data_IF_086819690797
#
_entry.id   IF_086819690797
#
_cell.length_a   1.000
_cell.length_b   1.000
_cell.length_c   1.000
_cell.angle_alpha   90.00
_cell.angle_beta   90.00
_cell.angle_gamma   90.00
#
_symmetry.space_group_name_H-M   'P 1'
#
loop_
_entity.id
_entity.type
_entity.pdbx_description
1 polymer ?
#
# COMPACT_ATOMS: atom_id res chain seq x y z
N UNK A 1 -5.66 -13.79 16.72
CA UNK A 1 -5.14 -14.04 15.31
C UNK A 1 -6.16 -13.14 15.23
N UNK A 2 -7.46 -12.47 15.07
CA UNK A 2 -8.29 -11.65 15.13
C UNK A 2 -7.74 -10.43 15.96
N UNK A 3 -7.77 -10.67 16.84
CA UNK A 3 -7.85 -9.06 17.53
C UNK A 3 -6.52 -8.91 18.05
N UNK A 4 -5.42 -9.26 17.00
CA UNK A 4 -4.00 -8.53 17.22
C UNK A 4 -4.19 -7.65 15.69
N UNK A 5 -4.66 -8.02 14.82
CA UNK A 5 -4.91 -7.41 13.32
C UNK A 5 -6.06 -6.46 13.10
N UNK A 6 -7.05 -6.24 14.16
CA UNK A 6 -7.95 -5.20 13.73
C UNK A 6 -7.60 -4.28 15.27
N UNK A 7 -7.80 -3.04 15.02
CA UNK A 7 -7.69 -1.89 15.87
C UNK A 7 -8.67 -2.27 16.81
N UNK A 8 -9.63 -2.62 15.98
CA UNK A 8 -10.88 -2.85 17.45
C UNK A 8 -11.32 -3.99 17.30
N UNK A 9 -12.16 -4.76 18.05
CA UNK A 9 -12.85 -5.96 18.89
C UNK A 9 -13.44 -6.44 17.11
N UNK A 10 -13.37 -7.16 16.14
CA UNK A 10 -14.97 -7.04 15.69
C UNK A 10 -15.84 -7.79 15.80
N UNK A 11 -17.27 -7.35 15.25
CA UNK A 11 -18.61 -7.79 15.84
C UNK A 11 -19.34 -9.02 15.43
N UNK A 12 -19.70 -9.82 15.79
CA UNK A 12 -20.18 -10.94 15.51
C UNK A 12 -20.66 -11.08 14.00
N UNK A 13 -20.94 -10.31 12.95
CA UNK A 13 -21.07 -10.46 11.49
C UNK A 13 -19.78 -10.28 11.01
N UNK A 14 -19.23 -9.42 11.32
CA UNK A 14 -17.70 -9.45 10.84
C UNK A 14 -17.11 -10.79 10.93
N UNK A 15 -16.86 -11.31 12.13
CA UNK A 15 -16.41 -12.50 12.80
C UNK A 15 -16.94 -13.93 11.67
N UNK A 16 -18.11 -13.55 11.19
CA UNK A 16 -18.74 -14.66 10.67
C UNK A 16 -18.58 -14.29 8.85
N UNK A 17 -18.44 -13.08 8.55
CA UNK A 17 -17.87 -13.05 7.25
C UNK A 17 -16.74 -13.07 7.00
N UNK A 18 -15.80 -13.22 8.53
CA UNK A 18 -14.52 -13.73 8.14
C UNK A 18 -14.58 -15.38 7.78
N UNK A 19 -15.17 -15.73 8.85
CA UNK A 19 -14.95 -17.51 8.60
C UNK A 19 -15.37 -17.76 7.15
N UNK A 20 -16.35 -17.29 6.97
CA UNK A 20 -16.72 -17.26 5.23
C UNK A 20 -15.62 -17.34 4.31
N UNK A 21 -14.92 -16.17 4.28
CA UNK A 21 -14.05 -16.08 3.59
C UNK A 21 -12.44 -17.11 3.72
N UNK A 22 -12.14 -17.30 4.98
CA UNK A 22 -11.15 -18.32 5.11
C UNK A 22 -11.82 -19.50 4.88
N UNK A 23 -12.85 -19.99 5.03
CA UNK A 23 -13.39 -21.42 4.42
C UNK A 23 -13.22 -21.42 2.93
N UNK A 24 -13.62 -20.45 2.50
CA UNK A 24 -13.71 -20.45 0.57
C UNK A 24 -12.04 -20.76 0.00
N UNK A 25 -11.12 -19.74 1.37
CA UNK A 25 -9.87 -20.16 0.60
C UNK A 25 -9.03 -21.25 0.76
N UNK A 26 -9.18 -21.97 2.00
CA UNK A 26 -9.14 -23.33 2.52
C UNK A 26 -9.59 -24.20 1.64
N UNK A 27 -10.89 -24.41 0.86
CA UNK A 27 -11.45 -24.83 0.01
C UNK A 27 -11.29 -24.71 -1.39
N UNK A 28 -10.36 -23.52 -2.11
CA UNK A 28 -9.98 -23.25 -3.29
C UNK A 28 -11.07 -22.87 -3.88
N UNK A 29 -12.18 -22.51 -3.67
CA UNK A 29 -13.55 -22.43 -4.06
C UNK A 29 -14.25 -20.56 -4.18
N UNK A 30 -14.93 -20.53 -5.18
CA UNK A 30 -15.47 -18.99 -5.25
C UNK A 30 -16.27 -18.96 -4.40
N UNK A 31 -16.21 -17.66 -3.84
CA UNK A 31 -17.90 -17.29 -2.76
C UNK A 31 -18.08 -15.68 -3.05
N UNK A 32 -19.25 -15.85 -3.06
CA UNK A 32 -20.49 -14.96 -3.36
C UNK A 32 -21.00 -14.34 -1.89
N UNK A 33 -20.69 -13.78 -1.42
CA UNK A 33 -20.55 -12.75 0.18
C UNK A 33 -21.24 -11.97 0.59
N UNK A 34 -22.08 -11.85 0.86
CA UNK A 34 -23.05 -10.58 1.14
C UNK A 34 -22.98 -10.52 2.30
N UNK A 35 -23.09 -8.84 2.88
CA UNK A 35 -23.38 -8.60 4.52
C UNK A 35 -23.90 -7.49 4.40
N UNK A 36 -24.72 -6.96 5.55
CA UNK A 36 -25.37 -5.44 5.25
C UNK A 36 -24.16 -4.07 5.97
N UNK A 37 -24.36 -3.52 4.70
CA UNK A 37 -23.60 -1.61 4.79
C UNK A 37 -23.45 -1.55 6.04
N UNK A 38 -22.03 -0.74 6.34
CA UNK A 38 -21.92 -0.15 7.28
C UNK A 38 -20.95 -0.63 8.60
N UNK A 39 -20.94 -2.28 7.54
CA UNK A 39 -20.20 -3.08 8.78
C UNK A 39 -18.25 -3.04 8.93
N UNK A 40 -17.91 -2.77 8.12
CA UNK A 40 -16.48 -2.59 7.35
C UNK A 40 -16.22 -3.85 6.53
N UNK A 41 -17.00 -4.17 5.63
CA UNK A 41 -17.01 -5.06 5.13
C UNK A 41 -15.17 -5.38 4.47
N UNK A 42 -15.28 -4.04 3.40
CA UNK A 42 -13.94 -3.93 2.55
C UNK A 42 -12.39 -4.03 3.37
N UNK A 43 -12.60 -3.51 4.36
CA UNK A 43 -11.19 -3.78 5.24
C UNK A 43 -11.44 -5.25 6.09
N UNK A 44 -12.63 -5.95 7.07
CA UNK A 44 -12.52 -7.55 7.12
C UNK A 44 -12.59 -8.23 6.02
N UNK A 45 -12.78 -7.86 5.03
CA UNK A 45 -12.38 -8.85 3.88
C UNK A 45 -10.85 -9.00 3.15
N UNK A 46 -10.40 -7.95 3.11
CA UNK A 46 -8.54 -7.67 3.15
C UNK A 46 -7.76 -8.15 4.19
N UNK A 47 -8.28 -8.02 5.61
CA UNK A 47 -7.72 -8.48 6.75
C UNK A 47 -7.90 -10.29 6.79
N UNK A 48 -9.24 -10.53 6.59
CA UNK A 48 -9.11 -12.05 6.61
C UNK A 48 -8.43 -12.50 6.07
N UNK A 49 -8.32 -12.27 4.39
CA UNK A 49 -7.79 -12.91 3.23
C UNK A 49 -5.74 -13.08 3.81
N UNK A 50 -5.58 -11.58 3.88
CA UNK A 50 -3.69 -11.44 4.85
C UNK A 50 -3.85 -12.27 5.97
N UNK A 51 -4.68 -12.77 6.52
CA UNK A 51 -4.01 -13.82 7.55
C UNK A 51 -4.46 -14.89 7.16
N UNK A 52 -5.03 -15.37 5.89
CA UNK A 52 -5.00 -16.68 5.86
C UNK A 52 -3.31 -16.84 4.78
N UNK A 53 -3.66 -15.94 4.18
CA UNK A 53 -2.15 -16.05 3.41
C UNK A 53 -1.05 -16.07 4.07
N UNK A 54 -0.84 -15.27 5.44
CA UNK A 54 0.23 -15.50 6.22
C UNK A 54 0.51 -17.37 7.04
N UNK A 55 -1.02 -17.42 7.10
CA UNK A 55 -0.92 -19.16 7.71
C UNK A 55 -1.04 -19.79 6.98
N UNK A 56 -1.04 -19.70 5.68
CA UNK A 56 -0.81 -20.55 4.96
C UNK A 56 1.10 -20.54 4.51
N UNK A 57 1.41 -19.10 4.25
CA UNK A 57 2.92 -19.60 4.24
C UNK A 57 3.76 -20.32 5.44
N UNK A 58 3.16 -20.16 6.79
CA UNK A 58 3.56 -20.90 7.60
C UNK A 58 3.67 -22.39 7.99
N UNK A 59 2.04 -22.72 7.34
CA UNK A 59 1.62 -24.44 7.08
C UNK A 59 2.56 -24.92 5.97
N UNK A 60 3.05 -24.32 4.65
CA UNK A 60 3.93 -24.57 3.44
C UNK A 60 5.64 -24.36 4.30
N UNK A 61 5.99 -23.87 5.18
CA UNK A 61 6.94 -23.19 5.55
C UNK A 61 7.71 -24.74 5.50
N UNK A 62 9.12 -25.40 4.79
CA UNK A 62 9.56 -26.88 5.42
C UNK A 62 8.93 -27.60 4.61
N UNK A 63 7.67 -27.73 4.10
CA UNK A 63 7.07 -29.14 3.01
C UNK A 63 8.52 -29.36 2.10
N UNK A 64 8.64 -31.15 2.29
CA UNK A 64 9.05 -31.70 1.02
C UNK A 64 8.77 -31.24 -0.34
N UNK A 65 9.10 -30.42 -1.21
CA UNK A 65 9.30 -30.13 -2.45
C UNK A 65 9.95 -31.29 -3.16
N UNK A 66 9.05 -31.85 -4.16
CA UNK A 66 9.54 -32.89 -4.83
C UNK A 66 10.62 -32.23 -6.10
N UNK A 67 12.06 -33.34 -6.44
CA UNK A 67 13.06 -32.91 -6.61
C UNK A 67 13.22 -32.30 -8.15
N UNK A 68 12.97 -30.88 -8.11
CA UNK A 68 13.20 -30.14 -9.55
C UNK A 68 12.14 -29.17 -9.58
N UNK A 69 10.66 -29.49 -8.72
CA UNK A 69 9.65 -28.42 -8.24
C UNK A 69 10.30 -26.98 -7.63
N UNK A 70 9.57 -26.05 -8.15
CA UNK A 70 9.96 -24.72 -7.43
C UNK A 70 9.35 -24.76 -5.64
N UNK A 71 9.85 -24.03 -5.16
CA UNK A 71 9.21 -24.30 -3.45
C UNK A 71 7.67 -23.65 -3.50
N UNK A 72 7.01 -23.81 -2.87
CA UNK A 72 5.50 -23.39 -3.18
C UNK A 72 5.16 -21.94 -2.03
N UNK A 73 4.73 -21.14 -3.04
CA UNK A 73 4.86 -19.70 -2.82
C UNK A 73 3.25 -19.67 -2.25
N UNK A 74 3.18 -18.27 -1.65
CA UNK A 74 2.07 -17.42 -0.90
C UNK A 74 1.35 -16.97 -2.29
N UNK A 75 0.14 -17.38 -2.45
CA UNK A 75 -0.95 -16.71 -3.13
C UNK A 75 -0.81 -14.83 -3.61
N UNK A 76 -0.63 -14.69 -4.83
CA UNK A 76 -0.50 -13.31 -5.05
C UNK A 76 -2.41 -12.74 -4.64
N UNK A 77 -2.35 -11.91 -4.01
CA UNK A 77 -3.58 -11.08 -3.61
C UNK A 77 -4.15 -10.42 -4.43
N UNK A 78 -5.13 -9.98 -5.31
CA UNK A 78 -5.47 -9.15 -6.11
C UNK A 78 -6.75 -8.79 -5.17
N UNK A 79 -6.66 -7.07 -5.42
CA UNK A 79 -7.74 -6.58 -4.69
C UNK A 79 -8.48 -5.86 -5.52
N UNK A 80 -9.47 -5.60 -5.95
CA UNK A 80 -10.23 -5.18 -7.16
C UNK A 80 -11.36 -4.35 -6.80
N UNK A 81 -11.55 -2.84 -7.20
CA UNK A 81 -13.03 -2.22 -6.82
C UNK A 81 -12.74 -1.19 -8.13
N UNK A 82 -14.35 -0.62 -8.18
CA UNK A 82 -14.56 0.02 -9.38
C UNK A 82 -13.78 1.05 -9.76
N UNK A 83 -13.17 2.13 -9.10
CA UNK A 83 -12.73 3.06 -8.57
C UNK A 83 -11.98 3.40 -8.20
N UNK A 84 -10.23 3.99 -8.50
CA UNK A 84 -9.06 4.62 -7.89
C UNK A 84 -9.85 4.99 -6.79
N UNK A 85 -10.55 5.87 -6.46
CA UNK A 85 -11.01 6.28 -5.50
C UNK A 85 -11.24 5.64 -4.21
N UNK A 86 -12.27 4.20 -4.46
CA UNK A 86 -12.21 3.27 -3.73
C UNK A 86 -11.05 2.75 -3.52
N UNK A 87 -10.61 2.28 -4.40
CA UNK A 87 -8.99 1.63 -3.64
C UNK A 87 -8.24 2.57 -3.03
N UNK A 88 -7.74 3.68 -2.94
CA UNK A 88 -7.05 5.02 -2.00
C UNK A 88 -8.06 4.49 -0.70
N UNK A 89 -9.68 4.76 -1.13
CA UNK A 89 -10.01 4.25 0.47
C UNK A 89 -9.35 3.25 1.60
N UNK A 90 -9.66 2.05 0.57
CA UNK A 90 -9.19 0.75 1.33
C UNK A 90 -7.18 0.90 1.06
N UNK A 91 -6.68 1.72 0.87
CA UNK A 91 -5.23 1.51 1.07
C UNK A 91 -5.28 2.49 2.22
N UNK A 92 -6.05 3.53 2.67
CA UNK A 92 -5.51 4.52 3.48
C UNK A 92 -6.50 3.19 4.75
N UNK A 93 -7.07 2.74 4.80
CA UNK A 93 -7.54 2.03 5.61
C UNK A 93 -6.64 0.58 6.08
N UNK A 94 -5.81 0.40 5.23
CA UNK A 94 -5.30 -0.84 5.31
C UNK A 94 -4.00 -0.33 5.92
N UNK A 95 -3.33 1.08 5.92
CA UNK A 95 -2.14 2.23 6.61
C UNK A 95 -2.84 2.11 7.74
N UNK A 96 -4.04 2.22 8.49
CA UNK A 96 -4.06 2.41 9.50
C UNK A 96 -4.16 0.80 10.65
N UNK A 97 -3.92 0.00 10.15
CA UNK A 97 -3.93 -1.31 10.50
C UNK A 97 -2.25 -1.93 10.68
N UNK A 98 -2.06 -3.04 12.14
CA UNK A 98 -0.90 -3.75 12.46
C UNK A 98 0.22 -3.91 10.87
N UNK A 99 -0.72 -4.47 9.74
CA UNK A 99 -0.16 -4.79 8.53
C UNK A 99 0.69 -3.33 7.89
N UNK A 100 0.86 -1.83 8.51
CA UNK A 100 1.55 -1.14 8.27
C UNK A 100 3.09 -1.17 8.72
N UNK A 101 3.25 -2.05 9.95
CA UNK A 101 4.83 -1.55 10.32
C UNK A 101 5.04 -2.80 10.33
N UNK A 102 4.95 -4.15 9.70
CA UNK A 102 5.22 -5.34 10.14
C UNK A 102 5.38 -5.75 11.32
N UNK A 103 3.83 -5.44 11.94
CA UNK A 103 2.94 -5.92 12.61
C UNK A 103 3.87 -6.51 13.79
N UNK A 104 3.34 -7.56 14.43
CA UNK A 104 4.55 -7.91 15.73
C UNK A 104 5.20 -8.86 15.09
N UNK A 105 6.15 -9.43 15.43
CA UNK A 105 7.55 -10.44 15.13
C UNK A 105 7.01 -11.50 14.42
N UNK A 106 5.93 -11.92 14.09
CA UNK A 106 4.99 -12.96 13.04
C UNK A 106 4.44 -12.06 11.90
N UNK A 107 3.95 -11.01 12.21
CA UNK A 107 3.09 -10.57 11.31
C UNK A 107 4.16 -9.61 9.95
N UNK A 108 4.56 -10.31 8.45
CA UNK A 108 5.48 -9.85 8.07
C UNK A 108 5.01 -8.14 7.55
N UNK A 109 5.83 -7.13 7.11
CA UNK A 109 5.17 -6.08 6.07
C UNK A 109 4.92 -6.47 4.64
N UNK A 110 3.31 -5.96 5.09
CA UNK A 110 2.70 -5.94 3.62
C UNK A 110 2.87 -5.21 2.36
N UNK A 111 3.37 -6.00 1.50
CA UNK A 111 4.39 -5.07 0.19
C UNK A 111 2.79 -5.29 -0.52
N UNK A 112 2.67 -4.40 -1.02
CA UNK A 112 1.58 -3.70 -2.10
C UNK A 112 1.73 -2.47 -3.00
N UNK A 113 1.44 -2.75 -4.49
CA UNK A 113 0.77 -1.95 -4.60
C UNK A 113 -0.28 -1.13 -5.76
N UNK A 114 -0.30 -0.22 -6.51
CA UNK A 114 -1.97 0.00 -7.02
C UNK A 114 -1.25 0.22 -8.47
N UNK A 115 -2.12 -0.52 -9.32
CA UNK A 115 -2.19 -0.28 -10.92
C UNK A 115 -2.82 0.68 -11.64
N UNK A 116 -2.82 1.57 -12.48
CA UNK A 116 -3.71 2.25 -13.13
C UNK A 116 -3.10 2.98 -14.42
N UNK A 117 -4.02 3.67 -15.27
CA UNK A 117 -3.97 4.19 -16.59
C UNK A 117 -2.87 5.40 -16.75
N UNK A 118 -2.13 4.79 -17.56
CA UNK A 118 -1.40 6.31 -17.99
C UNK A 118 -2.10 7.73 -18.07
N UNK A 119 -3.19 7.91 -18.23
CA UNK A 119 -3.89 8.97 -18.05
C UNK A 119 -3.97 9.86 -16.34
N UNK A 120 -3.64 8.44 -15.38
CA UNK A 120 -3.48 8.67 -14.09
C UNK A 120 -2.37 9.14 -13.27
N UNK A 121 -1.33 8.29 -14.36
CA UNK A 121 0.60 7.63 -13.41
C UNK A 121 1.44 8.72 -14.57
N UNK A 122 0.89 8.70 -15.69
CA UNK A 122 2.32 9.98 -17.00
C UNK A 122 2.62 11.41 -16.14
N UNK A 123 3.81 11.28 -15.89
CA UNK A 123 4.08 12.34 -16.11
C UNK A 123 4.97 12.80 -17.15
N UNK A 124 4.91 12.58 -18.12
CA UNK A 124 5.16 13.27 -19.12
C UNK A 124 4.29 14.23 -19.53
N UNK A 125 5.22 15.40 -20.14
CA UNK A 125 4.17 16.87 -20.02
C UNK A 125 3.07 16.74 -21.30
N UNK A 126 3.52 15.74 -22.57
CA UNK A 126 2.25 15.90 -23.79
C UNK A 126 1.59 14.68 -23.54
N UNK A 127 2.31 13.67 -22.58
CA UNK A 127 1.32 12.17 -22.35
C UNK A 127 0.61 12.43 -21.56
N UNK A 128 0.78 13.30 -20.66
CA UNK A 128 -0.24 13.40 -19.39
C UNK A 128 -1.77 13.87 -19.90
N UNK A 129 -1.54 14.97 -20.80
CA UNK A 129 -2.72 15.32 -21.34
C UNK A 129 -3.60 14.83 -22.25
N UNK A 130 -2.97 13.59 -23.08
CA UNK A 130 -3.63 12.68 -23.65
C UNK A 130 -4.77 11.73 -23.21
N UNK A 131 -5.74 11.04 -23.76
CA UNK A 131 -6.95 10.20 -23.38
C UNK A 131 -6.53 8.44 -24.32
N UNK A 132 -7.03 7.61 -23.16
CA UNK A 132 -7.18 6.05 -24.00
C UNK A 132 -6.35 6.07 -25.11
N UNK A 133 -6.38 5.39 -25.92
CA UNK A 133 -5.51 4.42 -27.02
C UNK A 133 -4.31 5.72 -27.42
N UNK A 134 -4.73 7.09 -27.86
CA UNK A 134 -3.88 7.89 -28.19
C UNK A 134 -2.56 8.07 -27.17
N UNK A 135 -3.09 8.44 -26.03
CA UNK A 135 -1.77 8.21 -24.63
C UNK A 135 -1.11 7.19 -24.85
N UNK A 136 -1.66 5.97 -24.92
CA UNK A 136 -0.98 4.38 -25.28
C UNK A 136 0.11 4.30 -26.66
N UNK A 137 -0.24 4.87 -27.71
CA UNK A 137 0.43 4.75 -28.58
C UNK A 137 1.60 5.57 -28.59
N UNK A 138 1.25 7.13 -28.14
CA UNK A 138 2.01 8.18 -28.01
C UNK A 138 3.48 7.69 -26.86
N UNK A 139 2.65 7.28 -26.15
CA UNK A 139 3.52 6.66 -24.81
C UNK A 139 4.98 5.26 -25.18
N UNK A 140 4.09 4.18 -26.76
CA UNK A 140 4.48 3.16 -26.73
C UNK A 140 6.01 3.80 -27.51
N UNK A 141 5.57 4.73 -28.62
CA UNK A 141 6.02 5.54 -30.03
C UNK A 141 7.89 5.86 -28.87
N UNK A 142 7.39 6.62 -27.48
CA UNK A 142 8.47 7.60 -27.50
C UNK A 142 9.21 6.44 -26.10
N UNK A 143 8.51 5.41 -25.47
CA UNK A 143 9.35 4.65 -25.08
C UNK A 143 10.36 3.86 -25.84
N UNK A 144 9.93 3.21 -27.01
CA UNK A 144 10.44 2.73 -28.42
C UNK A 144 11.86 3.16 -28.98
N UNK A 145 11.20 4.73 -28.94
CA UNK A 145 12.84 5.45 -29.61
C UNK A 145 13.50 6.33 -28.77
N UNK A 146 13.59 5.85 -27.50
CA UNK A 146 14.14 6.07 -26.30
C UNK A 146 14.24 7.62 -26.15
N UNK A 147 12.89 8.02 -26.10
CA UNK A 147 12.89 9.68 -26.19
C UNK A 147 12.11 10.29 -24.81
N UNK A 148 11.44 9.13 -24.05
CA UNK A 148 10.38 9.46 -22.67
C UNK A 148 11.77 9.46 -21.67
N UNK A 149 12.12 11.36 -20.97
CA UNK A 149 12.48 11.51 -20.33
C UNK A 149 12.49 10.48 -18.59
N UNK A 150 11.36 10.63 -18.52
CA UNK A 150 10.88 9.77 -17.35
C UNK A 150 11.16 7.95 -17.47
N UNK A 151 10.84 7.34 -18.63
CA UNK A 151 11.09 5.72 -18.76
C UNK A 151 12.49 5.38 -18.80
N UNK A 152 13.16 5.05 -17.80
CA UNK A 152 14.90 4.87 -17.81
C UNK A 152 15.26 3.60 -17.39
N UNK A 153 15.47 2.63 -17.83
CA UNK A 153 15.12 0.97 -17.18
C UNK A 153 15.99 0.74 -16.27
N UNK A 154 17.60 1.82 -16.33
CA UNK A 154 18.18 1.86 -15.16
C UNK A 154 17.87 2.09 -13.64
N UNK A 155 17.53 3.48 -13.83
CA UNK A 155 16.73 4.01 -12.61
C UNK A 155 15.59 3.27 -12.14
N UNK A 156 14.40 2.80 -13.11
CA UNK A 156 13.48 2.08 -12.23
C UNK A 156 13.89 1.09 -12.14
N UNK A 157 14.90 0.20 -12.02
CA UNK A 157 15.42 -0.83 -11.85
C UNK A 157 16.06 -0.34 -10.18
N UNK A 158 16.63 0.19 -10.13
CA UNK A 158 17.66 1.33 -8.97
C UNK A 158 16.16 1.59 -7.63
N UNK A 159 15.41 2.15 -8.53
CA UNK A 159 13.90 2.24 -7.52
C UNK A 159 13.21 1.70 -7.08
N UNK A 160 12.96 0.53 -7.30
CA UNK A 160 12.52 -1.13 -7.12
C UNK A 160 13.14 -1.20 -6.15
N UNK A 161 14.39 -1.42 -6.43
CA UNK A 161 15.69 -2.26 -5.30
C UNK A 161 15.65 -1.46 -4.00
N UNK A 162 15.57 0.15 -4.26
CA UNK A 162 15.56 0.63 -2.79
C UNK A 162 13.75 0.51 -2.07
N UNK A 163 12.78 0.43 -2.50
CA UNK A 163 11.56 -0.02 -2.26
C UNK A 163 11.50 -1.12 -1.80
N UNK A 164 12.13 -2.36 -2.55
CA UNK A 164 11.77 -3.67 -1.83
C UNK A 164 12.97 -4.51 -1.08
N UNK A 165 14.36 -3.56 -1.06
CA UNK A 165 15.52 -4.22 -0.40
C UNK A 165 15.00 -3.55 1.40
N UNK A 166 14.56 -4.36 2.39
CA UNK A 166 14.93 -4.12 3.89
C UNK A 166 16.34 -3.06 4.20
N UNK A 167 16.41 -1.66 4.13
CA UNK A 167 17.09 -0.97 4.91
C UNK A 167 17.85 -1.36 6.10
N UNK A 168 18.62 -2.09 6.62
CA UNK A 168 19.16 -2.24 7.86
C UNK A 168 19.22 -0.62 8.50
N UNK A 169 19.13 -0.63 9.75
CA UNK A 169 19.10 0.31 10.45
C UNK A 169 20.88 1.02 10.13
N UNK A 170 20.88 1.37 9.78
CA UNK A 170 22.39 2.73 9.73
C UNK A 170 22.61 2.03 11.45
N UNK A 171 24.33 1.55 11.49
CA UNK A 171 24.87 1.42 12.80
C UNK A 171 25.11 2.54 13.55
N UNK A 172 24.20 2.40 14.97
CA UNK A 172 24.36 3.97 15.60
C UNK A 172 25.48 4.54 15.33
N UNK A 173 25.94 5.87 14.76
CA UNK A 173 27.09 6.63 14.90
C UNK A 173 27.75 6.65 15.78
N UNK A 174 29.15 5.83 15.82
CA UNK A 174 30.14 5.78 17.03
C UNK A 174 30.79 6.72 17.15
N UNK A 175 30.39 8.13 17.23
CA UNK A 175 30.62 9.18 17.45
C UNK A 175 28.98 9.88 18.45
N UNK A 176 28.02 9.70 18.38
CA UNK A 176 27.09 10.09 18.94
C UNK A 176 27.40 10.11 20.53
N UNK A 177 27.48 11.87 20.78
CA UNK A 177 27.46 11.96 22.65
C UNK A 177 26.62 11.02 23.19
N UNK A 178 26.40 10.20 24.53
CA UNK A 178 25.74 9.43 25.35
C UNK A 178 24.68 10.33 25.35
N UNK A 179 23.34 10.49 25.68
CA UNK A 179 21.98 10.97 25.71
C UNK A 179 22.14 11.45 27.25
N UNK A 180 22.28 12.22 27.88
CA UNK A 180 22.03 12.56 29.12
C UNK A 180 20.83 12.09 29.86
N UNK A 181 20.99 11.63 30.90
CA UNK A 181 19.97 10.53 31.30
C UNK A 181 18.94 11.54 32.15
N UNK A 182 17.91 11.67 31.81
CA UNK A 182 16.44 11.99 32.74
C UNK A 182 16.55 11.96 34.38
N UNK A 183 16.94 13.26 34.67
CA UNK A 183 17.26 13.62 36.31
C UNK A 183 15.87 12.86 36.86
N UNK A 184 16.13 12.05 38.22
CA UNK A 184 15.20 11.93 39.18
C UNK A 184 14.62 13.32 39.69
N UNK A 185 13.36 13.96 39.43
CA UNK A 185 12.36 14.95 40.37
C UNK A 185 11.25 13.90 40.75
N UNK A 186 11.30 13.95 42.18
CA UNK A 186 10.78 13.73 43.18
C UNK A 186 9.25 13.89 43.28
N UNK A 187 8.73 12.91 44.54
CA UNK A 187 7.22 13.16 44.46
C UNK A 187 7.79 14.06 45.89
N UNK A 188 6.20 15.14 45.66
CA UNK A 188 5.21 15.17 46.67
C UNK A 188 4.01 16.11 45.99
N UNK A 189 2.67 15.53 46.67
CA UNK A 189 1.77 16.11 46.79
C UNK A 189 1.15 17.32 47.52
N UNK A 190 0.47 17.90 47.03
CA UNK A 190 -0.90 18.27 48.20
C UNK A 190 -1.77 19.46 47.26
N UNK A 191 -3.04 19.24 47.00
CA UNK A 191 -4.19 19.90 47.24
C UNK A 191 -4.69 20.93 46.94
N UNK A 192 -5.38 22.21 46.25
CA UNK A 192 -6.07 22.85 46.67
C UNK A 192 -5.96 24.14 46.22
N UNK A 193 -7.45 24.60 45.35
CA UNK A 193 -7.50 25.98 45.77
C UNK A 193 -8.02 26.68 44.46
N UNK A 194 -9.73 26.72 44.57
CA UNK A 194 -10.40 28.02 43.33
C UNK A 194 -10.05 29.22 43.23
N UNK A 195 -10.19 29.58 42.11
CA UNK A 195 -10.91 31.32 41.94
C UNK A 195 -10.69 31.50 40.46
N UNK A 196 -11.78 32.15 40.07
CA UNK A 196 -12.30 32.76 39.22
C UNK A 196 -11.54 34.34 38.90
N UNK A 197 -11.80 34.95 37.88
CA UNK A 197 -11.46 35.98 37.26
C UNK A 197 -11.24 35.91 35.92
N UNK A 198 -12.41 37.38 35.37
CA UNK A 198 -13.12 37.61 33.95
C UNK A 198 -11.80 38.43 33.40
N UNK A 199 -12.24 38.71 32.16
CA UNK A 199 -12.28 39.49 31.39
C UNK A 199 -10.93 40.33 30.32
N UNK A 200 -11.99 40.19 28.95
CA UNK A 200 -11.11 41.16 28.07
C UNK A 200 -10.21 40.79 27.19
N UNK A 201 -9.82 40.77 25.87
CA UNK A 201 -10.56 42.14 25.16
C UNK A 201 -9.58 41.72 23.66
N UNK A 202 -10.73 41.74 22.68
CA UNK A 202 -10.12 42.23 21.09
C UNK A 202 -8.78 42.11 20.57
N UNK A 203 -8.86 41.34 18.98
CA UNK A 203 -8.38 42.21 17.83
C UNK A 203 -7.53 41.53 17.40
N UNK A 204 -6.97 42.19 16.27
CA UNK A 204 -6.70 42.09 14.94
C UNK A 204 -5.96 41.48 14.09
N UNK A 205 -6.41 41.40 12.60
CA UNK A 205 -5.32 40.24 11.97
C UNK A 205 -3.87 40.70 11.67
N UNK A 206 -3.06 40.14 10.69
CA UNK A 206 -2.39 39.93 9.98
C UNK A 206 -2.26 38.94 9.03
N UNK A 207 -2.05 39.25 7.62
CA UNK A 207 -1.77 38.51 6.65
C UNK A 207 0.08 38.28 7.19
N UNK A 208 0.40 37.19 6.42
CA UNK A 208 1.92 36.59 6.62
C UNK A 208 2.43 35.45 5.24
N UNK A 209 2.41 36.14 4.11
CA UNK A 209 3.07 35.13 3.21
C UNK A 209 4.89 35.32 3.51
N UNK A 210 5.51 34.11 3.80
CA UNK A 210 6.69 34.17 3.56
C UNK A 210 6.85 32.08 3.30
N UNK A 211 7.54 31.56 2.17
CA UNK A 211 8.55 32.24 1.51
C UNK A 211 10.01 31.62 2.38
N UNK A 212 10.18 30.26 2.26
CA UNK A 212 11.14 29.38 3.12
C UNK A 212 11.08 28.65 2.47
N UNK A 213 12.63 28.19 1.14
CA UNK A 213 12.82 27.33 1.09
C UNK A 213 14.21 26.98 1.58
N UNK A 214 14.14 25.23 1.78
CA UNK A 214 14.87 24.82 2.34
C UNK A 214 15.55 23.29 1.60
N UNK A 215 16.54 23.89 1.13
CA UNK A 215 17.01 22.51 0.41
C UNK A 215 17.97 22.13 2.08
N UNK A 216 18.30 20.98 1.52
CA UNK A 216 19.25 19.81 2.48
C UNK A 216 18.38 18.75 3.48
N UNK A 217 18.62 17.33 3.05
CA UNK A 217 19.76 16.62 2.95
C UNK A 217 19.31 14.97 3.06
N UNK A 218 19.95 13.68 2.61
CA UNK A 218 19.87 12.65 3.80
C UNK A 218 18.12 12.29 3.05
N UNK A 219 18.06 11.85 2.16
CA UNK A 219 16.64 10.90 1.75
C UNK A 219 16.95 9.43 2.39
N UNK A 220 16.76 9.22 2.99
CA UNK A 220 16.70 7.57 3.40
C UNK A 220 15.35 6.83 2.81
N UNK A 221 15.64 6.10 1.57
CA UNK A 221 14.94 5.26 0.65
C UNK A 221 13.49 5.27 0.91
N UNK A 222 12.58 5.43 0.50
CA UNK A 222 11.36 5.47 0.84
C UNK A 222 11.08 3.97 1.10
N UNK A 223 10.94 3.50 1.89
CA UNK A 223 10.02 2.01 2.10
C UNK A 223 8.53 2.60 2.26
N UNK A 224 7.98 2.34 0.84
CA UNK A 224 6.73 2.60 0.82
C UNK A 224 5.66 2.05 1.60
N UNK A 225 5.41 2.96 2.31
CA UNK A 225 3.91 2.81 3.05
C UNK A 225 2.72 2.11 1.97
N UNK A 226 1.31 1.11 2.00
CA UNK A 226 1.06 0.87 1.12
C UNK A 226 0.64 1.96 -0.22
N UNK A 227 1.18 1.85 -1.01
CA UNK A 227 1.06 3.35 -1.87
C UNK A 227 -0.36 3.22 -2.56
N UNK A 228 -0.77 4.41 -2.74
CA UNK A 228 -2.05 4.87 -4.17
C UNK A 228 -1.15 5.15 -4.78
N UNK A 229 -1.86 6.27 -5.82
CA UNK A 229 -1.33 6.52 -7.19
C UNK A 229 -0.99 7.82 -6.37
N UNK A 230 -1.25 8.33 -6.06
CA UNK A 230 -0.40 10.06 -5.56
C UNK A 230 1.07 10.02 -4.99
N UNK A 231 1.16 8.59 -3.98
CA UNK A 231 2.43 8.23 -3.86
C UNK A 231 3.45 7.81 -4.55
N UNK A 232 3.17 6.87 -5.80
CA UNK A 232 3.64 6.33 -6.87
C UNK A 232 4.28 7.61 -7.39
N UNK A 233 3.09 8.67 -7.94
CA UNK A 233 3.50 10.20 -8.83
C UNK A 233 4.49 10.84 -7.82
N UNK A 234 4.63 10.95 -6.30
CA UNK A 234 5.40 11.74 -6.21
C UNK A 234 6.89 10.81 -5.55
N UNK A 235 7.22 9.61 -5.45
CA UNK A 235 8.07 8.71 -5.74
C UNK A 235 8.70 8.98 -7.20
N UNK A 236 8.16 8.75 -8.30
CA UNK A 236 8.22 8.88 -9.66
C UNK A 236 8.96 10.37 -9.86
N UNK A 237 8.03 11.29 -8.88
CA UNK A 237 8.82 13.12 -9.23
C UNK A 237 10.39 13.00 -8.73
N UNK A 238 10.19 12.48 -7.24
CA UNK A 238 10.99 12.59 -6.69
C UNK A 238 12.71 11.99 -7.47
N UNK A 239 12.29 9.98 -7.46
CA UNK A 239 13.13 9.64 -8.35
C UNK A 239 13.13 9.85 -9.93
N UNK A 240 12.76 10.41 -10.54
CA UNK A 240 12.82 10.71 -11.80
C UNK A 240 12.57 9.46 -12.74
N UNK A 241 11.54 8.89 -12.53
CA UNK A 241 11.16 7.57 -12.93
C UNK A 241 9.34 7.71 -13.56
N UNK A 242 9.05 7.08 -14.34
CA UNK A 242 7.74 6.66 -14.91
C UNK A 242 7.27 6.22 -14.09
N UNK A 243 5.78 6.68 -13.04
CA UNK A 243 5.26 6.18 -11.91
C UNK A 243 4.54 4.69 -12.77
N UNK A 244 4.23 4.78 -13.69
CA UNK A 244 3.39 4.16 -14.54
C UNK A 244 3.98 2.28 -14.73
N UNK A 245 5.23 2.36 -15.30
CA UNK A 245 6.14 1.17 -15.23
C UNK A 245 6.33 0.75 -13.64
N UNK A 246 6.54 1.75 -13.14
CA UNK A 246 7.28 1.44 -11.57
C UNK A 246 6.24 0.51 -10.90
N UNK A 247 5.00 1.33 -11.19
CA UNK A 247 4.15 -0.02 -10.54
C UNK A 247 3.51 -1.37 -10.83
N UNK A 248 4.07 -1.06 -12.07
CA UNK A 248 4.29 -2.31 -12.80
C UNK A 248 5.13 -3.64 -12.82
N UNK A 249 6.49 -2.77 -12.30
CA UNK A 249 7.64 -3.71 -12.08
C UNK A 249 7.48 -3.87 -10.12
N UNK A 250 6.92 -3.20 -9.64
CA UNK A 250 6.75 -3.80 -8.21
C UNK A 250 5.65 -4.53 -8.51
N UNK A 251 5.25 -5.17 -8.76
CA UNK A 251 4.15 -6.19 -9.14
C UNK A 251 4.34 -7.81 -8.38
N UNK A 252 6.09 -7.51 -9.36
CA UNK A 252 6.61 -8.90 -8.84
C UNK A 252 6.87 -9.18 -7.18
N UNK A 253 7.32 -7.99 -6.52
CA UNK A 253 7.68 -7.94 -5.00
C UNK A 253 6.57 -7.50 -4.29
N UNK A 254 4.78 -7.54 -4.73
CA UNK A 254 4.04 -7.52 -3.88
C UNK A 254 3.25 -8.67 -3.40
N UNK A 255 2.65 -8.42 -2.17
CA UNK A 255 1.86 -9.75 -1.34
C UNK A 255 -0.01 -9.16 -2.02
N UNK A 256 -0.02 -7.94 -1.87
CA UNK A 256 -1.32 -7.15 -2.74
C UNK A 256 -1.18 -6.42 -4.23
N UNK A 257 -1.89 -6.34 -4.66
CA UNK A 257 -2.42 -5.47 -5.60
C UNK A 257 -3.39 -5.24 -5.89
N UNK A 258 -3.41 -3.29 -6.06
CA UNK A 258 -4.33 -2.80 -5.91
C UNK A 258 -4.80 -2.62 -7.71
N UNK A 259 -6.12 -2.67 -8.46
CA UNK A 259 -6.41 -2.37 -9.77
C UNK A 259 -8.23 -2.71 -10.08
N UNK A 260 -8.62 -1.58 -10.98
CA UNK A 260 -9.80 -1.28 -10.97
C UNK A 260 -10.59 -2.57 -11.64
N UNK A 261 -11.84 -3.36 -11.83
CA UNK A 261 -11.65 -4.67 -12.36
C UNK A 261 -11.92 -4.04 -13.35
N UNK A 262 -11.58 -3.20 -14.48
CA UNK A 262 -11.72 -3.33 -16.17
C UNK A 262 -10.13 -4.23 -16.54
N UNK A 263 -9.15 -4.20 -15.32
CA UNK A 263 -8.15 -4.23 -15.41
C UNK A 263 -8.19 -6.26 -15.65
N UNK A 264 -9.27 -6.91 -15.14
CA UNK A 264 -9.19 -8.30 -15.18
C UNK A 264 -10.03 -8.60 -16.09
N UNK A 265 -10.99 -7.99 -16.53
CA UNK A 265 -12.21 -8.18 -16.93
C UNK A 265 -11.95 -7.70 -18.52
N UNK A 266 -11.09 -6.91 -18.94
CA UNK A 266 -11.33 -6.58 -20.39
C UNK A 266 -9.52 -7.21 -21.01
N UNK A 267 -9.86 -8.27 -21.97
CA UNK A 267 -8.78 -8.76 -22.75
C UNK A 267 -8.01 -7.60 -23.44
N UNK A 268 -8.19 -6.59 -23.57
CA UNK A 268 -7.22 -5.75 -23.93
C UNK A 268 -6.34 -5.02 -22.76
N UNK A 269 -6.89 -4.89 -21.64
CA UNK A 269 -5.85 -4.44 -20.61
C UNK A 269 -4.79 -5.54 -19.71
N UNK A 270 -5.71 -6.92 -19.80
CA UNK A 270 -5.14 -7.87 -19.37
C UNK A 270 -4.13 -8.79 -20.06
N UNK A 271 -3.75 -8.20 -21.26
CA UNK A 271 -2.76 -8.63 -22.65
C UNK A 271 -1.81 -7.32 -22.00
N UNK A 272 -1.61 -6.48 -21.11
CA UNK A 272 -0.92 -5.14 -20.78
C UNK A 272 -0.54 -5.56 -19.69
N UNK A 273 -0.73 -6.49 -18.72
CA UNK A 273 -0.30 -7.28 -17.79
C UNK A 273 0.43 -8.14 -17.60
N UNK A 274 1.35 -8.34 -18.58
CA UNK A 274 2.34 -9.52 -19.16
C UNK A 274 3.02 -10.14 -17.73
N UNK A 275 3.27 -9.15 -16.47
CA UNK A 275 3.41 -9.56 -15.62
C UNK A 275 2.60 -10.38 -14.58
N UNK A 276 1.62 -10.02 -14.38
CA UNK A 276 0.28 -10.66 -13.52
C UNK A 276 -0.20 -12.08 -13.70
N UNK A 277 0.64 -13.02 -13.48
CA UNK A 277 -0.20 -14.29 -13.14
C UNK A 277 -1.36 -14.63 -12.20
N UNK A 278 -1.89 -15.19 -12.87
CA UNK A 278 -3.12 -15.34 -12.16
C UNK A 278 -3.46 -16.91 -11.31
N UNK A 279 -2.73 -17.62 -12.10
CA UNK A 279 -2.11 -19.00 -11.65
C UNK A 279 -2.05 -18.81 -10.05
N UNK A 280 -2.44 -19.53 -9.31
CA UNK A 280 -1.79 -18.90 -7.53
C UNK A 280 -2.42 -17.86 -7.39
N UNK A 281 -3.51 -17.21 -7.54
CA UNK A 281 -4.10 -16.20 -7.61
C UNK A 281 -5.03 -15.96 -6.37
N UNK A 282 -5.25 -14.97 -5.57
CA UNK A 282 -6.86 -14.73 -4.95
C UNK A 282 -6.68 -13.34 -5.39
N UNK A 283 -8.36 -13.45 -6.08
CA UNK A 283 -9.40 -12.22 -6.62
C UNK A 283 -9.94 -11.42 -5.94
N UNK A 284 -10.21 -10.70 -5.19
CA UNK A 284 -11.15 -10.09 -4.69
C UNK A 284 -11.81 -9.06 -5.19
N UNK A 285 -13.39 -9.23 -5.43
CA UNK A 285 -14.23 -8.28 -5.91
C UNK A 285 -14.68 -7.44 -4.88
N UNK A 286 -14.30 -6.65 -4.53
CA UNK A 286 -15.43 -5.48 -3.45
C UNK A 286 -16.51 -5.06 -4.19
N UNK A 287 -17.71 -4.13 -3.52
CA UNK A 287 -18.65 -3.90 -4.55
C UNK A 287 -18.97 -4.42 -5.70
N UNK A 288 -19.12 -5.83 -5.97
CA UNK A 288 -19.26 -6.29 -7.19
C UNK A 288 -21.19 -6.41 -7.62
N UNK A 289 -21.33 -5.70 -7.43
CA UNK A 289 -23.23 -5.64 -7.87
C UNK A 289 -23.38 -4.76 -9.37
N UNK A 290 -22.15 -4.18 -9.58
CA UNK A 290 -21.92 -3.63 -11.22
C UNK A 290 -21.03 -4.21 -11.76
N UNK A 291 -20.29 -5.93 -11.80
CA UNK A 291 -19.93 -6.55 -12.58
C UNK A 291 -20.81 -7.21 -13.69
N UNK A 292 -21.12 -6.56 -14.95
CA UNK A 292 -22.29 -7.50 -15.94
C UNK A 292 -21.57 -6.96 -17.03
#
# INVERSE_FOLDING_TARGET
MASEIFLTRPDTPQIDYMRKVILALDQEENALLESPTGTGKTLCLLCATLAWREAWGRRNAGRPVAFGAPPPEPPLVIYSSRTHSQLAQVIRELRSTSYRRGGPPHLGLVRTTVLGSRQQMCLHPRVSKMTGGHANFACRGLVHHRQCQWHNKQRLERTVQDITTPQQPNPPDANAPPASAPGTAGAFGALGGRASGQAGSQGGGNGGSSGGGGQGGGGAAPTLEPPDIEDLLRVGRAASVCPYFLSRDLVAHCDVVFMPYNYLLDSGASKQLDTLRLENAIVIFDEAHNVQ
#
